data_IF_460532689284
#
_entry.id   IF_460532689284
#
_cell.length_a   1.000
_cell.length_b   1.000
_cell.length_c   1.000
_cell.angle_alpha   90.00
_cell.angle_beta   90.00
_cell.angle_gamma   90.00
#
_symmetry.space_group_name_H-M   'P 1'
#
loop_
_entity.id
_entity.type
_entity.pdbx_description
1 polymer ?
#
# COMPACT_ATOMS: atom_id res chain seq x y z
N UNK A 1 -1.48 8.84 -0.47
CA UNK A 1 -1.76 7.81 -0.71
C UNK A 1 -1.49 7.61 1.39
N UNK A 2 -2.24 7.06 1.92
CA UNK A 2 -2.77 7.01 3.10
C UNK A 2 -2.71 5.72 3.62
N UNK A 3 -2.43 5.04 4.28
CA UNK A 3 -2.88 3.86 5.13
C UNK A 3 -3.58 3.38 6.36
N UNK A 4 -5.01 3.39 6.17
CA UNK A 4 -5.55 2.52 7.63
C UNK A 4 -4.96 1.62 8.44
N UNK A 5 -4.03 1.91 9.52
CA UNK A 5 -3.75 0.97 10.01
C UNK A 5 -4.61 -0.07 10.94
N UNK A 6 -6.21 0.36 10.98
CA UNK A 6 -7.05 -0.35 11.80
C UNK A 6 -7.77 -0.97 10.58
N UNK A 7 -7.91 -1.16 9.41
CA UNK A 7 -8.06 -2.34 8.74
C UNK A 7 -6.82 -3.06 7.85
N UNK A 8 -5.64 -2.33 8.00
CA UNK A 8 -4.48 -3.39 7.26
C UNK A 8 -4.45 -4.24 8.00
N UNK A 9 -4.10 -5.68 7.25
CA UNK A 9 -3.89 -6.88 7.81
C UNK A 9 -2.33 -7.30 7.32
N UNK A 10 -1.68 -6.24 6.95
CA UNK A 10 -0.42 -6.25 6.71
C UNK A 10 0.24 -7.55 5.54
N UNK A 11 -1.06 -7.57 4.66
CA UNK A 11 -0.53 -9.10 3.83
C UNK A 11 0.25 -9.01 2.95
N UNK A 12 0.37 -7.57 2.58
CA UNK A 12 1.82 -7.24 1.47
C UNK A 12 1.19 -7.20 0.21
N UNK A 13 0.05 -7.60 -0.13
CA UNK A 13 -0.72 -7.42 -1.59
C UNK A 13 -0.11 -6.06 -2.57
N UNK A 14 -0.25 -5.23 -1.62
CA UNK A 14 0.03 -3.99 -1.84
C UNK A 14 1.89 -3.23 -2.61
N UNK A 15 2.26 -4.20 -1.84
CA UNK A 15 3.88 -4.12 -2.26
C UNK A 15 3.76 -5.10 -3.51
N UNK A 16 3.32 -6.21 -3.75
CA UNK A 16 3.73 -7.13 -4.47
C UNK A 16 2.75 -6.61 -5.80
N UNK A 17 1.87 -5.48 -5.78
CA UNK A 17 1.44 -5.15 -7.13
C UNK A 17 2.01 -3.96 -7.33
N UNK A 18 2.72 -3.04 -6.54
CA UNK A 18 3.44 -2.17 -6.75
C UNK A 18 4.13 -1.72 -7.90
N UNK A 19 3.94 -1.45 -9.31
CA UNK A 19 4.79 -1.69 -10.50
C UNK A 19 6.47 -0.34 -10.46
N UNK A 20 6.50 0.17 -9.56
CA UNK A 20 7.47 1.06 -8.98
C UNK A 20 8.01 0.67 -7.96
N UNK A 21 7.87 -0.65 -7.18
CA UNK A 21 8.39 -0.80 -5.55
C UNK A 21 8.38 0.73 -4.63
N UNK A 22 7.23 1.27 -4.74
CA UNK A 22 7.23 2.48 -3.67
C UNK A 22 6.51 2.49 -2.14
N UNK A 23 6.22 0.95 -2.02
CA UNK A 23 5.45 0.16 -0.64
C UNK A 23 6.22 -0.86 -0.15
N UNK A 24 6.57 -0.53 0.82
CA UNK A 24 7.04 -1.76 1.62
C UNK A 24 6.68 -2.18 2.75
N UNK A 25 6.59 -3.21 3.40
CA UNK A 25 6.13 -3.78 4.65
C UNK A 25 7.39 -4.24 5.19
N UNK A 26 7.10 -3.32 6.37
CA UNK A 26 7.98 -3.69 7.37
C UNK A 26 7.30 -4.20 8.84
N UNK A 27 7.44 -5.72 9.07
CA UNK A 27 7.25 -5.91 10.16
C UNK A 27 5.36 -6.11 9.79
N UNK A 28 5.18 -4.57 11.00
CA UNK A 28 3.72 -4.52 11.29
C UNK A 28 3.13 -3.00 10.75
N UNK A 29 4.13 -2.42 9.88
CA UNK A 29 4.01 -1.25 9.21
C UNK A 29 4.19 -1.41 7.59
N UNK A 30 3.36 -0.41 7.06
CA UNK A 30 3.32 -0.32 5.54
C UNK A 30 4.29 1.10 5.45
N UNK A 31 5.28 1.40 4.91
CA UNK A 31 6.11 2.70 4.05
C UNK A 31 5.94 2.52 3.27
N UNK A 32 5.24 3.90 2.64
CA UNK A 32 5.10 4.39 0.98
C UNK A 32 6.21 5.34 0.91
N UNK A 33 6.84 5.34 -0.07
CA UNK A 33 7.77 6.58 -0.95
C UNK A 33 7.09 7.03 -1.94
N UNK A 34 6.74 8.45 -1.39
CA UNK A 34 6.00 9.73 -1.79
C UNK A 34 6.70 9.75 -3.29
N UNK A 35 7.69 9.54 -3.10
CA UNK A 35 8.37 10.57 -4.16
C UNK A 35 8.63 8.98 -5.80
N UNK A 36 8.36 8.03 -5.21
CA UNK A 36 8.39 7.04 -6.46
C UNK A 36 7.13 6.71 -7.16
N UNK A 37 6.10 7.34 -5.59
CA UNK A 37 4.54 6.86 -5.64
C UNK A 37 3.89 7.62 -6.66
N UNK A 38 3.23 7.85 -7.89
CA UNK A 38 2.59 8.16 -8.92
C UNK A 38 1.40 8.13 -8.81
N UNK A 39 0.60 7.50 -7.88
CA UNK A 39 -0.92 7.62 -7.91
C UNK A 39 -1.38 6.69 -8.29
N UNK A 40 -0.72 5.78 -9.30
CA UNK A 40 -1.33 4.66 -10.09
C UNK A 40 -3.16 4.19 -9.51
N UNK A 41 -3.14 4.19 -8.15
CA UNK A 41 -4.11 3.53 -7.24
C UNK A 41 -4.35 1.71 -7.70
N UNK A 42 -3.11 0.80 -8.18
CA UNK A 42 -3.01 -0.08 -8.29
C UNK A 42 -3.62 -0.98 -6.93
N UNK A 43 -2.78 -0.59 -5.89
CA UNK A 43 -2.07 -0.81 -4.28
C UNK A 43 -3.79 -0.83 -3.62
N UNK A 44 -5.00 0.40 -4.04
CA UNK A 44 -5.83 0.29 -3.55
C UNK A 44 -6.73 -0.71 -4.02
N UNK A 45 -7.09 -0.88 -5.72
CA UNK A 45 -7.79 -2.09 -6.04
C UNK A 45 -7.44 -3.32 -5.66
N UNK A 46 -6.16 -3.85 -5.86
CA UNK A 46 -5.96 -5.01 -4.93
C UNK A 46 -6.38 -5.21 -3.75
N UNK A 47 -6.66 -4.14 -2.66
CA UNK A 47 -6.56 -4.33 -0.92
C UNK A 47 -7.84 -4.79 -1.09
N UNK A 48 -8.28 -6.27 -0.56
CA UNK A 48 -9.17 -7.06 -0.10
C UNK A 48 -9.80 -6.24 0.77
N UNK A 49 -9.58 -5.71 2.08
CA UNK A 49 -9.82 -4.40 2.87
C UNK A 49 -10.26 -3.30 2.70
N UNK A 50 -9.79 -2.73 1.75
CA UNK A 50 -9.71 -1.52 1.05
C UNK A 50 -8.93 -0.31 2.13
N UNK A 51 -7.75 -0.91 2.56
CA UNK A 51 -7.03 -0.22 3.75
C UNK A 51 -6.54 1.32 3.39
N UNK A 52 -6.16 1.45 1.76
CA UNK A 52 -5.31 2.55 1.55
C UNK A 52 -6.57 3.29 0.78
N UNK A 53 -6.62 4.41 1.03
CA UNK A 53 -6.94 5.84 1.03
C UNK A 53 -5.94 7.13 0.34
N UNK A 54 -6.79 7.72 -0.24
CA UNK A 54 -6.01 9.20 -1.39
C UNK A 54 -5.34 9.82 -0.17
#
# INVERSE_FOLDING_TARGET
>A
MKVNTLKCGYCGACVGICPRNAIELIENKIEIDTEKCKGCKLCKEICPVNALEE
#
